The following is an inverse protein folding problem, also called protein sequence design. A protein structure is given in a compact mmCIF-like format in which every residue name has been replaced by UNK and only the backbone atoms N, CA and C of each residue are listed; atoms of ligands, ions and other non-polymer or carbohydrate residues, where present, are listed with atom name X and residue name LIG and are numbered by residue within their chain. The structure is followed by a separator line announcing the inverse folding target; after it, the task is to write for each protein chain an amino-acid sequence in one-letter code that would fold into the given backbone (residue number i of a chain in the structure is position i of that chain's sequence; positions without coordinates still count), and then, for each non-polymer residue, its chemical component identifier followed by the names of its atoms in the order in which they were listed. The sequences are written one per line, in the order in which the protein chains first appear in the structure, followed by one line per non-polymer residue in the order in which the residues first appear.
data_IF_190625088781
#
_entry.id   IF_190625088781
#
_cell.length_a   1.000
_cell.length_b   1.000
_cell.length_c   1.000
_cell.angle_alpha   90.00
_cell.angle_beta   90.00
_cell.angle_gamma   90.00
#
_symmetry.space_group_name_H-M   'P 1'
#
loop_
_entity.id
_entity.type
_entity.pdbx_description
1 polymer ?
#
# COMPACT_ATOMS: atom_id res chain seq x y z
N UNK A 1 -24.98 -0.26 -28.54
CA UNK A 1 -25.59 1.25 -28.02
C UNK A 1 -24.28 2.08 -28.13
N UNK A 2 -24.35 2.92 -29.03
CA UNK A 2 -23.61 4.37 -28.95
C UNK A 2 -23.13 4.96 -28.04
N UNK A 3 -22.17 4.45 -27.18
CA UNK A 3 -21.62 5.49 -26.11
C UNK A 3 -21.72 6.99 -26.21
N UNK A 4 -22.87 7.68 -26.12
CA UNK A 4 -22.56 8.87 -25.96
C UNK A 4 -21.77 9.38 -25.10
N UNK A 5 -20.70 10.41 -25.97
CA UNK A 5 -19.47 11.54 -25.01
C UNK A 5 -20.06 11.75 -23.89
N UNK A 6 -19.30 11.73 -22.91
CA UNK A 6 -19.70 12.44 -21.46
C UNK A 6 -19.39 13.47 -21.90
N UNK A 7 -19.99 14.64 -21.17
CA UNK A 7 -19.67 15.95 -21.47
C UNK A 7 -18.31 16.30 -20.47
N UNK A 8 -17.69 17.35 -21.41
CA UNK A 8 -16.26 17.56 -20.79
C UNK A 8 -16.15 18.37 -19.54
N UNK A 9 -16.69 18.05 -17.83
CA UNK A 9 -16.80 18.70 -17.13
C UNK A 9 -15.99 18.14 -15.96
N UNK A 10 -14.93 18.98 -15.36
CA UNK A 10 -13.80 18.27 -14.49
C UNK A 10 -14.47 18.74 -13.09
N UNK A 11 -15.44 19.28 -12.85
CA UNK A 11 -16.33 19.04 -11.34
C UNK A 11 -17.22 18.26 -10.97
N UNK A 12 -17.29 17.17 -11.87
CA UNK A 12 -18.12 15.94 -11.84
C UNK A 12 -17.71 14.81 -12.33
N UNK A 13 -17.64 14.13 -11.67
CA UNK A 13 -17.53 12.66 -11.69
C UNK A 13 -18.77 11.67 -12.21
N UNK A 14 -18.98 11.39 -13.53
CA UNK A 14 -20.50 10.68 -14.05
C UNK A 14 -20.37 9.56 -13.62
N UNK A 15 -21.36 9.00 -12.96
CA UNK A 15 -21.69 7.47 -12.66
C UNK A 15 -22.69 6.73 -14.14
N UNK A 16 -23.82 7.60 -14.04
CA UNK A 16 -24.86 6.72 -15.09
C UNK A 16 -26.13 7.16 -15.33
N UNK A 17 -26.59 6.91 -16.03
CA UNK A 17 -28.14 7.16 -16.34
C UNK A 17 -29.19 7.09 -15.22
N UNK A 18 -29.74 7.57 -15.00
CA UNK A 18 -31.51 7.59 -14.23
C UNK A 18 -32.47 6.66 -15.38
N UNK A 19 -32.87 5.55 -14.86
CA UNK A 19 -33.75 5.39 -15.88
C UNK A 19 -35.25 5.34 -15.55
N UNK A 20 -35.46 6.30 -14.02
CA UNK A 20 -37.16 6.49 -13.41
C UNK A 20 -37.80 6.99 -14.87
N UNK A 21 -39.12 6.53 -15.10
CA UNK A 21 -39.80 7.29 -15.57
C UNK A 21 -39.77 7.46 -17.32
N UNK A 22 -38.93 6.49 -17.45
CA UNK A 22 -38.33 6.60 -18.98
C UNK A 22 -37.38 7.79 -19.34
N UNK A 23 -36.61 8.69 -18.08
CA UNK A 23 -36.07 10.03 -18.62
C UNK A 23 -34.85 9.59 -18.29
N UNK A 24 -33.72 9.38 -19.12
CA UNK A 24 -32.33 9.47 -19.51
C UNK A 24 -31.73 10.35 -18.68
N UNK A 25 -31.67 10.39 -17.35
CA UNK A 25 -31.07 11.78 -17.06
C UNK A 25 -29.69 11.46 -16.76
N UNK A 26 -28.18 12.09 -17.00
CA UNK A 26 -27.12 11.99 -16.36
C UNK A 26 -26.80 12.55 -15.10
N UNK A 27 -26.18 11.56 -14.07
CA UNK A 27 -25.82 11.57 -12.86
C UNK A 27 -24.67 11.62 -12.66
N UNK A 28 -23.85 12.56 -11.64
CA UNK A 28 -22.80 11.94 -11.29
C UNK A 28 -22.83 12.60 -9.60
N UNK A 29 -21.17 12.71 -9.21
CA UNK A 29 -21.26 13.44 -7.92
C UNK A 29 -20.28 14.64 -8.04
N UNK A 30 -20.12 15.29 -7.24
CA UNK A 30 -18.95 16.78 -7.44
C UNK A 30 -17.50 16.55 -7.02
N UNK A 31 -16.75 16.56 -7.53
CA UNK A 31 -15.07 16.49 -7.41
C UNK A 31 -15.25 16.55 -5.97
N UNK A 32 -16.12 17.95 -5.53
CA UNK A 32 -15.96 18.66 -3.55
C UNK A 32 -16.36 17.31 -2.75
N UNK A 33 -17.73 16.69 -2.87
CA UNK A 33 -17.76 15.41 -2.55
C UNK A 33 -17.25 14.03 -2.34
N UNK A 34 -16.35 14.11 -3.18
CA UNK A 34 -15.80 12.76 -3.74
C UNK A 34 -14.22 13.04 -2.58
N UNK A 35 -14.17 13.29 -2.36
CA UNK A 35 -12.96 14.26 -0.62
C UNK A 35 -14.14 13.31 0.25
N UNK A 36 -15.38 13.19 0.47
CA UNK A 36 -15.65 12.07 1.30
C UNK A 36 -15.70 10.90 1.48
N UNK A 37 -15.14 9.97 -0.06
CA UNK A 37 -14.78 8.57 0.08
C UNK A 37 -16.06 8.32 -0.64
N UNK A 38 -15.95 7.15 -1.33
CA UNK A 38 -17.11 6.82 -2.42
C UNK A 38 -16.72 5.50 -1.82
N UNK A 39 -18.07 4.64 -1.42
CA UNK A 39 -18.11 2.85 -0.93
C UNK A 39 -19.02 2.22 -1.87
N UNK A 40 -18.40 1.30 -2.86
CA UNK A 40 -19.15 0.84 -4.07
C UNK A 40 -19.60 -0.45 -3.05
N UNK A 41 -20.48 -0.86 -3.02
CA UNK A 41 -21.47 -2.07 -2.31
C UNK A 41 -22.35 -2.95 -3.66
N UNK A 42 -21.99 -4.29 -3.72
CA UNK A 42 -22.61 -5.02 -5.07
C UNK A 42 -22.07 -6.47 -5.01
N UNK A 43 -22.77 -7.23 -5.40
CA UNK A 43 -22.73 -9.02 -5.82
C UNK A 43 -21.78 -8.95 -6.95
N UNK A 44 -21.36 -10.08 -7.15
CA UNK A 44 -20.54 -10.05 -8.43
C UNK A 44 -20.67 -10.24 -9.89
N UNK A 45 -20.64 -9.85 -10.70
CA UNK A 45 -21.41 -9.53 -12.08
C UNK A 45 -22.19 -8.07 -12.34
N UNK A 46 -22.42 -6.98 -10.84
CA UNK A 46 -22.98 -6.32 -10.95
C UNK A 46 -22.73 -4.96 -11.26
N UNK A 47 -21.52 -4.72 -12.37
CA UNK A 47 -21.15 -4.21 -12.94
C UNK A 47 -20.26 -2.97 -11.89
N UNK A 48 -19.72 -3.84 -10.50
CA UNK A 48 -18.99 -2.73 -9.95
C UNK A 48 -17.47 -2.23 -10.88
N UNK A 49 -16.78 -3.14 -10.76
CA UNK A 49 -15.47 -3.00 -11.71
C UNK A 49 -15.56 -1.97 -12.96
N UNK A 50 -16.72 -2.18 -13.54
CA UNK A 50 -17.45 -1.01 -14.98
C UNK A 50 -17.36 0.29 -14.37
N UNK A 51 -18.29 0.55 -13.09
CA UNK A 51 -18.21 1.59 -12.99
C UNK A 51 -16.66 2.27 -12.41
N UNK A 52 -16.16 1.62 -11.51
CA UNK A 52 -14.68 1.73 -10.60
C UNK A 52 -14.11 2.23 -12.53
N UNK A 53 -14.08 1.65 -13.12
CA UNK A 53 -12.81 1.72 -14.54
C UNK A 53 -13.36 3.15 -15.38
N UNK A 54 -14.73 3.36 -15.32
CA UNK A 54 -15.44 4.49 -16.13
C UNK A 54 -14.94 5.70 -14.98
N UNK A 55 -15.44 5.98 -13.58
CA UNK A 55 -14.74 6.95 -12.39
C UNK A 55 -13.05 6.93 -13.25
N UNK A 56 -12.14 5.96 -13.10
CA UNK A 56 -11.05 5.76 -13.41
C UNK A 56 -10.44 6.37 -14.36
N UNK A 57 -11.19 6.16 -15.82
CA UNK A 57 -11.00 6.63 -16.74
C UNK A 57 -10.67 8.20 -17.09
N UNK A 58 -12.51 8.83 -16.45
CA UNK A 58 -12.89 10.05 -16.20
C UNK A 58 -11.39 10.82 -15.17
N UNK A 59 -10.76 10.68 -14.62
CA UNK A 59 -10.25 11.19 -13.48
C UNK A 59 -8.72 11.49 -14.47
N UNK A 60 -8.62 10.42 -15.02
CA UNK A 60 -7.06 10.11 -16.00
C UNK A 60 -7.23 11.37 -17.45
N UNK A 61 -8.26 11.34 -18.14
CA UNK A 61 -8.89 12.06 -19.24
C UNK A 61 -8.46 13.71 -18.51
N UNK A 62 -9.30 13.69 -16.70
CA UNK A 62 -8.84 15.31 -16.07
C UNK A 62 -7.99 15.73 -15.99
N UNK A 63 -6.71 15.29 -15.94
CA UNK A 63 -5.47 14.99 -15.66
C UNK A 63 -5.27 14.86 -14.57
N UNK A 64 -6.11 14.24 -13.34
CA UNK A 64 -5.93 14.03 -12.19
C UNK A 64 -5.04 12.36 -12.08
N UNK A 65 -4.58 12.31 -10.73
CA UNK A 65 -3.74 11.40 -10.38
C UNK A 65 -4.72 10.69 -9.87
N UNK A 66 -4.17 9.00 -10.00
CA UNK A 66 -5.38 7.79 -9.99
C UNK A 66 -4.30 6.79 -9.03
N UNK A 67 -4.60 6.24 -8.25
CA UNK A 67 -3.61 4.66 -7.84
C UNK A 67 -4.97 3.79 -8.44
N UNK A 68 -4.59 2.58 -8.67
CA UNK A 68 -5.42 0.98 -8.75
C UNK A 68 -4.98 0.20 -8.06
N UNK A 69 -5.58 -0.28 -7.27
CA UNK A 69 -5.28 -1.75 -6.50
C UNK A 69 -6.17 -2.88 -6.62
N UNK A 70 -5.22 -3.80 -7.65
CA UNK A 70 -6.10 -4.72 -7.98
C UNK A 70 -5.85 -5.87 -7.83
N UNK A 71 -6.13 -6.89 -6.98
CA UNK A 71 -5.86 -8.52 -6.51
C UNK A 71 -6.24 -9.64 -7.13
N UNK A 72 -7.20 -9.00 -8.57
CA UNK A 72 -7.08 -9.41 -9.75
C UNK A 72 -6.21 -9.64 -11.19
N UNK A 73 -6.51 -8.47 -11.21
CA UNK A 73 -4.81 -7.78 -12.57
C UNK A 73 -5.62 -7.23 -13.61
N UNK A 74 -7.08 -8.11 -13.60
CA UNK A 74 -8.08 -7.67 -15.18
C UNK A 74 -8.49 -6.54 -15.07
N UNK A 75 -9.04 -5.85 -13.92
CA UNK A 75 -8.97 -4.04 -14.08
C UNK A 75 -7.86 -3.40 -14.85
N UNK A 76 -6.95 -3.20 -14.04
CA UNK A 76 -5.43 -2.87 -14.08
C UNK A 76 -5.08 -3.07 -15.02
N UNK A 77 -4.85 -4.28 -16.08
CA UNK A 77 -5.07 -4.34 -17.57
C UNK A 77 -5.81 -3.40 -18.51
N UNK A 78 -7.18 -3.49 -18.29
CA UNK A 78 -8.41 -3.07 -18.97
C UNK A 78 -8.05 -1.98 -18.54
N UNK A 79 -7.18 -0.95 -17.49
CA UNK A 79 -7.80 0.78 -17.57
C UNK A 79 -6.13 1.22 -18.56
N UNK A 80 -5.01 0.24 -18.13
CA UNK A 80 -3.73 0.61 -19.41
C UNK A 80 -4.10 0.73 -20.45
N UNK A 81 -5.02 -0.12 -21.10
CA UNK A 81 -5.01 -0.36 -22.57
C UNK A 81 -6.11 0.94 -22.78
N UNK A 82 -6.26 1.75 -22.23
CA UNK A 82 -7.72 2.73 -22.23
C UNK A 82 -6.51 4.11 -21.87
N UNK A 83 -5.28 4.05 -21.46
CA UNK A 83 -5.04 5.21 -21.19
C UNK A 83 -4.48 6.32 -22.38
N UNK A 84 -5.17 7.98 -22.32
CA UNK A 84 -4.64 8.38 -23.57
C UNK A 84 -3.00 8.37 -23.52
N UNK A 85 -2.94 8.63 -24.99
CA UNK A 85 -1.50 8.95 -25.16
C UNK A 85 -0.59 9.74 -24.99
N UNK A 86 -1.25 10.81 -24.63
CA UNK A 86 -0.60 11.85 -23.84
C UNK A 86 -0.69 11.93 -22.35
N UNK A 87 -1.05 10.92 -21.82
CA UNK A 87 -0.84 10.59 -20.34
C UNK A 87 0.43 9.71 -20.35
N UNK A 88 0.21 8.65 -21.25
CA UNK A 88 1.24 7.50 -20.99
C UNK A 88 2.68 7.61 -20.70
N UNK A 89 3.57 8.96 -20.45
CA UNK A 89 4.44 9.16 -19.50
C UNK A 89 4.42 9.15 -18.32
N UNK A 90 2.89 9.36 -17.58
CA UNK A 90 2.58 9.38 -16.20
C UNK A 90 2.19 8.20 -15.80
N UNK A 91 2.28 6.92 -16.18
CA UNK A 91 2.10 5.71 -15.84
C UNK A 91 3.23 5.20 -15.02
N UNK A 92 3.17 4.51 -13.90
CA UNK A 92 3.69 3.94 -12.76
C UNK A 92 3.20 2.32 -12.98
N UNK A 93 3.59 1.58 -13.42
CA UNK A 93 2.87 -0.21 -13.18
C UNK A 93 3.70 -0.85 -12.62
N UNK A 94 3.37 -1.24 -11.18
CA UNK A 94 3.31 -1.99 -10.85
C UNK A 94 3.08 -3.54 -10.71
N UNK A 95 3.63 -4.16 -11.27
CA UNK A 95 3.18 -5.90 -11.66
C UNK A 95 4.73 -6.85 -11.16
N UNK A 96 4.33 -7.26 -9.69
CA UNK A 96 5.43 -8.40 -9.52
C UNK A 96 5.63 -9.21 -9.95
N UNK A 97 5.27 -9.80 -10.46
CA UNK A 97 4.97 -10.90 -11.50
C UNK A 97 5.98 -10.61 -12.95
N UNK A 98 6.28 -9.62 -13.33
CA UNK A 98 6.85 -9.24 -14.27
C UNK A 98 8.19 -9.40 -13.61
N UNK A 99 8.94 -10.18 -14.23
CA UNK A 99 10.05 -10.99 -13.81
C UNK A 99 11.51 -10.12 -14.40
N UNK A 100 11.50 -9.43 -15.48
CA UNK A 100 12.47 -9.25 -16.10
C UNK A 100 12.85 -7.84 -15.73
N UNK A 101 11.32 -6.73 -15.66
CA UNK A 101 11.93 -5.77 -14.76
C UNK A 101 11.36 -5.38 -13.41
N UNK A 102 12.39 -5.85 -12.54
CA UNK A 102 11.94 -5.47 -11.23
C UNK A 102 11.78 -4.26 -10.34
N UNK A 103 10.50 -4.02 -9.75
CA UNK A 103 10.36 -2.94 -8.94
C UNK A 103 10.57 -2.77 -7.57
N UNK A 104 12.05 -1.68 -7.12
CA UNK A 104 12.20 -2.08 -5.74
C UNK A 104 10.97 -1.08 -5.10
N UNK A 105 10.70 -1.89 -4.10
CA UNK A 105 9.48 -1.62 -3.07
C UNK A 105 10.11 -1.74 -1.62
N UNK A 106 10.56 -0.78 -0.87
CA UNK A 106 11.43 -1.14 0.19
C UNK A 106 10.30 -0.13 1.45
N UNK A 107 9.78 -1.24 2.27
CA UNK A 107 8.49 -0.33 3.05
C UNK A 107 9.23 -0.06 4.32
N UNK A 108 10.65 -0.18 4.49
CA UNK A 108 11.39 0.41 5.87
C UNK A 108 11.80 1.54 5.07
N UNK A 109 11.88 2.00 4.09
CA UNK A 109 12.36 3.29 3.27
C UNK A 109 11.44 4.59 4.24
N UNK A 110 12.62 5.08 5.08
CA UNK A 110 11.56 6.47 6.01
C UNK A 110 12.43 7.63 5.22
N UNK A 111 11.32 8.57 4.76
CA UNK A 111 11.50 10.15 4.00
C UNK A 111 11.73 10.59 4.90
N UNK A 112 11.17 10.78 6.81
CA UNK A 112 10.98 11.28 7.77
C UNK A 112 10.94 10.40 9.07
N UNK A 113 12.40 10.32 9.73
CA UNK A 113 12.17 9.61 11.12
C UNK A 113 11.18 9.75 12.09
N UNK A 114 10.00 11.18 11.41
CA UNK A 114 9.20 11.11 13.05
C UNK A 114 8.27 9.62 12.60
N UNK A 115 8.14 9.20 11.03
CA UNK A 115 6.75 8.25 10.72
C UNK A 115 7.34 7.58 11.29
N UNK A 116 8.54 6.79 11.97
CA UNK A 116 9.19 5.69 12.02
C UNK A 116 7.95 4.80 12.74
N UNK A 117 6.90 5.43 14.25
CA UNK A 117 6.61 4.39 14.78
C UNK A 117 4.61 4.28 13.96
N UNK A 118 4.66 5.07 12.84
CA UNK A 118 3.13 4.85 11.42
C UNK A 118 3.53 3.91 11.03
N UNK A 119 4.99 3.45 10.41
CA UNK A 119 5.39 2.53 9.60
C UNK A 119 5.58 1.19 9.94
N UNK A 120 5.83 1.11 11.29
CA UNK A 120 5.98 -0.18 12.43
C UNK A 120 4.95 -0.75 12.23
N UNK A 121 3.61 0.19 13.06
CA UNK A 121 2.13 0.04 13.20
C UNK A 121 1.85 -0.32 12.02
N UNK A 122 1.66 0.24 11.14
CA UNK A 122 1.36 -0.22 9.57
C UNK A 122 1.83 -1.61 9.04
N UNK A 123 2.80 -1.94 9.22
CA UNK A 123 3.43 -3.52 9.26
C UNK A 123 2.75 -3.92 9.75
N UNK A 124 3.33 -4.16 11.31
CA UNK A 124 2.13 -5.04 12.32
C UNK A 124 0.84 -5.04 11.91
N UNK A 125 0.00 -4.33 11.39
CA UNK A 125 -1.42 -4.03 11.44
C UNK A 125 -1.27 -5.31 10.26
N UNK A 126 -0.61 -4.83 9.35
CA UNK A 126 -0.64 -5.84 8.07
C UNK A 126 -0.30 -7.55 8.47
N UNK A 127 0.73 -7.77 8.75
CA UNK A 127 1.16 -9.26 9.35
C UNK A 127 0.09 -9.96 10.98
N UNK A 128 -0.34 -9.27 11.66
CA UNK A 128 -1.25 -9.68 12.29
C UNK A 128 -2.44 -10.15 11.57
N UNK A 129 -3.06 -9.19 10.50
CA UNK A 129 -4.17 -9.64 9.77
C UNK A 129 -3.93 -10.86 9.04
N UNK A 130 -3.07 -10.98 8.34
CA UNK A 130 -2.69 -11.75 7.73
C UNK A 130 -2.58 -13.13 8.03
N UNK A 131 -1.34 -13.01 9.38
CA UNK A 131 -0.92 -14.43 9.93
C UNK A 131 -1.67 -14.81 11.31
N UNK A 132 -2.62 -14.19 11.35
CA UNK A 132 -3.88 -14.20 12.83
C UNK A 132 -3.95 -15.63 13.01
N UNK A 133 -3.95 -16.24 12.45
CA UNK A 133 -3.91 -18.35 12.97
C UNK A 133 -2.62 -18.28 13.24
N UNK A 134 -1.53 -17.54 13.59
CA UNK A 134 -0.56 -18.08 14.30
C UNK A 134 0.23 -17.15 14.71
N UNK A 135 -0.74 -15.76 15.34
CA UNK A 135 -0.26 -14.66 15.85
C UNK A 135 -0.11 -14.97 17.13
N UNK A 136 0.60 -14.13 18.12
CA UNK A 136 1.13 -14.48 19.90
C UNK A 136 1.44 -12.85 19.86
N UNK A 137 0.93 -12.66 21.41
CA UNK A 137 1.84 -11.65 21.73
C UNK A 137 3.51 -11.43 21.61
N UNK A 138 3.83 -12.60 22.01
CA UNK A 138 5.46 -13.21 21.69
C UNK A 138 6.15 -12.75 20.79
N UNK A 139 5.40 -13.25 19.40
CA UNK A 139 5.51 -12.88 18.35
C UNK A 139 5.77 -11.12 17.83
N UNK A 140 4.26 -10.65 18.41
CA UNK A 140 4.14 -9.61 18.32
C UNK A 140 5.13 -8.30 18.39
N UNK A 141 5.84 -8.81 19.95
CA UNK A 141 6.81 -7.70 20.40
C UNK A 141 8.19 -8.15 20.25
N UNK A 142 8.55 -9.49 19.66
CA UNK A 142 9.89 -9.63 19.19
C UNK A 142 9.67 -8.82 17.80
N UNK A 143 8.71 -9.24 16.83
CA UNK A 143 8.97 -8.50 15.25
C UNK A 143 8.58 -7.05 15.15
N UNK A 144 7.70 -6.27 16.43
CA UNK A 144 7.73 -4.78 16.12
C UNK A 144 9.11 -4.22 16.79
N UNK A 145 9.79 -5.11 17.70
CA UNK A 145 11.02 -5.00 18.19
C UNK A 145 12.31 -4.42 16.68
N UNK A 146 12.32 -5.77 16.11
CA UNK A 146 12.50 -6.04 14.86
C UNK A 146 12.34 -4.74 13.90
N UNK A 147 11.55 -4.87 13.73
CA UNK A 147 11.06 -3.65 12.68
C UNK A 147 11.97 -2.31 13.26
N UNK A 148 10.94 -1.80 14.58
CA UNK A 148 11.43 -0.55 15.01
C UNK A 148 13.71 -0.40 14.94
N UNK A 149 14.38 -1.53 15.28
CA UNK A 149 15.84 -1.64 15.13
C UNK A 149 15.80 -1.43 13.56
N UNK A 150 15.50 -1.76 12.47
CA UNK A 150 15.77 -2.03 11.20
C UNK A 150 15.40 -0.62 10.59
N UNK A 151 14.28 -0.16 10.97
CA UNK A 151 13.63 1.46 10.65
C UNK A 151 14.98 2.71 11.50
N UNK A 152 15.87 1.98 12.47
CA UNK A 152 17.00 3.07 12.67
C UNK A 152 18.14 2.82 12.08
N UNK A 153 18.14 2.15 11.41
CA UNK A 153 19.31 1.94 10.16
C UNK A 153 19.13 1.81 9.09
N UNK A 154 19.27 2.89 8.11
CA UNK A 154 19.13 3.54 6.56
C UNK A 154 19.36 2.30 5.83
N UNK A 155 18.88 2.01 4.74
CA UNK A 155 19.28 0.92 3.78
C UNK A 155 18.94 -0.43 4.10
N UNK A 156 18.46 -0.80 5.77
CA UNK A 156 17.60 -2.30 5.99
C UNK A 156 16.59 -2.32 4.83
N UNK A 157 16.06 -3.47 4.98
CA UNK A 157 15.00 -4.12 4.13
C UNK A 157 14.50 -5.45 5.46
N UNK A 158 13.13 -5.88 4.72
CA UNK A 158 12.26 -6.52 5.30
C UNK A 158 13.19 -7.74 5.80
N UNK A 159 14.29 -8.21 4.90
CA UNK A 159 15.07 -9.28 4.79
C UNK A 159 16.06 -9.13 5.76
N UNK A 160 15.98 -8.09 6.71
CA UNK A 160 16.84 -7.88 7.56
C UNK A 160 16.08 -8.54 9.11
N UNK A 161 14.59 -8.55 9.11
CA UNK A 161 14.01 -9.36 10.17
C UNK A 161 14.58 -10.81 10.43
N UNK A 162 14.80 -11.84 9.66
CA UNK A 162 15.19 -13.32 10.00
C UNK A 162 16.57 -12.94 10.63
N UNK A 163 17.37 -12.12 9.57
CA UNK A 163 18.75 -11.86 10.00
C UNK A 163 18.89 -11.14 11.73
N UNK A 164 18.47 -10.31 11.85
CA UNK A 164 18.06 -9.82 13.42
C UNK A 164 17.99 -11.08 14.30
N UNK A 165 17.69 -12.06 14.26
CA UNK A 165 16.72 -12.98 14.76
C UNK A 165 17.99 -13.97 15.15
N UNK A 166 18.65 -14.09 13.70
CA UNK A 166 19.57 -15.48 14.04
C UNK A 166 21.28 -15.27 14.05
N UNK A 167 21.54 -13.81 13.32
CA UNK A 167 22.61 -13.50 12.81
C UNK A 167 23.26 -12.48 13.62
N UNK A 168 24.25 -13.05 14.58
CA UNK A 168 24.78 -12.34 15.80
C UNK A 168 25.40 -11.20 15.45
N UNK A 169 26.21 -10.97 14.34
CA UNK A 169 26.86 -9.94 13.62
C UNK A 169 26.30 -8.99 13.52
N UNK A 170 24.81 -9.37 12.43
CA UNK A 170 24.08 -8.39 11.63
C UNK A 170 23.47 -7.88 12.69
N UNK A 171 22.96 -8.17 13.97
CA UNK A 171 21.86 -7.80 15.02
C UNK A 171 23.00 -6.77 15.84
N UNK A 172 24.61 -7.30 16.42
CA UNK A 172 25.16 -6.06 16.70
C UNK A 172 25.31 -5.01 16.33
N UNK A 173 25.67 -5.09 14.72
CA UNK A 173 25.78 -3.95 13.90
C UNK A 173 24.02 -2.86 13.79
N UNK A 174 23.27 -3.70 13.62
CA UNK A 174 22.27 -2.60 14.01
C UNK A 174 22.01 -2.15 15.18
N UNK A 175 22.10 -2.90 16.19
CA UNK A 175 22.03 -2.05 17.81
C UNK A 175 22.77 -1.15 17.94
N UNK A 176 24.19 -1.32 17.36
CA UNK A 176 25.16 -0.02 17.10
C UNK A 176 24.35 1.31 17.33
N UNK A 177 23.49 1.06 16.23
CA UNK A 177 22.83 2.20 15.25
C UNK A 177 21.74 3.23 15.80
N UNK A 178 21.33 2.04 16.81
CA UNK A 178 19.95 2.41 17.64
C UNK A 178 20.31 3.27 18.48
N UNK A 179 19.12 4.46 18.34
CA UNK A 179 18.97 5.57 19.10
C UNK A 179 18.04 5.37 20.49
N UNK A 180 17.40 4.62 19.96
CA UNK A 180 16.01 4.31 21.27
C UNK A 180 16.71 3.57 22.29
N UNK A 181 16.42 4.02 23.26
CA UNK A 181 16.94 2.96 24.65
C UNK A 181 16.06 2.03 24.88
N UNK A 182 15.03 2.23 24.15
CA UNK A 182 13.71 0.98 24.83
C UNK A 182 14.38 -0.06 24.09
N UNK A 183 14.42 0.38 22.78
CA UNK A 183 14.23 -0.84 21.67
C UNK A 183 16.18 -1.13 21.99
N UNK A 184 16.90 -0.68 22.02
CA UNK A 184 18.70 -0.87 22.21
C UNK A 184 18.18 -1.72 23.40
N UNK A 185 17.57 -1.43 24.74
CA UNK A 185 17.53 -2.19 26.19
C UNK A 185 16.78 -3.61 25.83
N UNK A 186 15.77 -3.89 24.93
CA UNK A 186 14.85 -5.00 24.31
C UNK A 186 16.49 -6.25 23.41
N UNK A 187 17.13 -5.54 22.85
CA UNK A 187 18.32 -6.18 22.00
C UNK A 187 19.27 -6.54 23.01
N UNK A 188 20.23 -5.99 24.14
CA UNK A 188 21.07 -5.97 24.76
C UNK A 188 20.84 -7.16 26.21
N UNK A 189 19.70 -6.74 26.53
CA UNK A 189 19.57 -6.70 28.07
C UNK A 189 18.14 -7.86 27.90
N UNK A 190 17.19 -8.38 27.40
CA UNK A 190 16.62 -9.12 27.49
C UNK A 190 16.86 -10.27 26.09
N UNK A 191 16.68 -10.20 24.78
CA UNK A 191 17.17 -10.70 23.62
C UNK A 191 18.16 -11.96 23.85
N UNK A 192 19.29 -11.01 24.20
CA UNK A 192 20.90 -11.72 24.13
C UNK A 192 20.78 -12.35 25.55
N UNK A 193 20.24 -12.13 26.28
CA UNK A 193 20.01 -12.90 27.76
C UNK A 193 19.41 -14.35 27.69
N UNK A 194 18.56 -14.51 26.73
CA UNK A 194 17.60 -15.80 26.67
C UNK A 194 18.26 -17.11 26.17
N UNK A 195 18.22 -17.89 26.77
CA UNK A 195 18.84 -19.58 26.53
C UNK A 195 18.67 -19.71 25.17
N UNK A 196 19.06 -20.04 24.52
CA UNK A 196 18.77 -21.39 23.17
C UNK A 196 17.66 -21.56 22.67
N UNK A 197 17.18 -22.83 23.87
CA UNK A 197 16.39 -23.65 23.57
C UNK A 197 15.09 -22.45 23.62
N UNK A 198 14.76 -21.20 24.45
CA UNK A 198 13.55 -20.43 24.42
C UNK A 198 13.85 -19.62 23.44
N UNK A 199 14.85 -19.05 23.26
CA UNK A 199 15.22 -18.25 21.89
C UNK A 199 14.67 -19.01 20.54
N UNK A 200 14.97 -20.15 20.36
CA UNK A 200 14.32 -20.82 19.17
C UNK A 200 13.23 -21.18 19.35
N UNK A 201 12.38 -21.35 20.26
CA UNK A 201 11.11 -21.20 20.39
C UNK A 201 10.04 -20.20 19.89
N UNK A 202 10.75 -18.79 20.37
CA UNK A 202 10.00 -17.59 20.21
C UNK A 202 9.96 -17.25 19.13
N UNK A 203 11.17 -17.63 18.42
CA UNK A 203 11.43 -16.63 16.89
C UNK A 203 11.24 -17.72 15.72
N UNK A 204 10.47 -18.87 16.07
CA UNK A 204 9.91 -20.34 15.21
C UNK A 204 9.13 -19.75 14.43
N UNK A 205 7.77 -19.09 15.05
CA UNK A 205 6.71 -18.52 14.19
C UNK A 205 7.24 -17.23 13.50
N UNK A 206 7.88 -16.91 13.79
CA UNK A 206 8.54 -15.58 12.99
C UNK A 206 9.23 -16.44 11.80
N UNK A 207 10.28 -16.90 11.98
CA UNK A 207 10.89 -17.34 10.91
C UNK A 207 10.25 -17.97 9.42
N UNK A 208 8.85 -18.80 10.48
CA UNK A 208 8.30 -19.27 9.23
C UNK A 208 7.55 -18.60 8.51
N UNK A 209 6.78 -17.94 9.08
CA UNK A 209 5.99 -16.86 8.50
C UNK A 209 6.96 -15.91 7.36
N UNK A 210 7.65 -14.91 8.01
CA UNK A 210 8.35 -13.93 7.58
C UNK A 210 9.27 -14.87 6.45
N UNK A 211 9.67 -15.63 6.59
CA UNK A 211 10.64 -17.16 6.16
C UNK A 211 9.95 -17.40 4.68
N UNK A 212 8.96 -17.60 4.75
CA UNK A 212 7.84 -18.15 3.94
C UNK A 212 7.91 -16.94 2.50
N UNK A 213 7.06 -15.74 3.17
CA UNK A 213 7.27 -14.47 2.16
C UNK A 213 8.08 -14.39 1.56
N UNK A 214 9.50 -14.38 2.13
CA UNK A 214 10.87 -13.60 1.97
C UNK A 214 11.53 -14.97 1.04
N UNK A 215 10.59 -16.33 1.17
CA UNK A 215 11.32 -17.27 0.29
C UNK A 215 10.98 -17.32 -1.79
N UNK A 216 9.83 -16.39 -1.59
CA UNK A 216 9.53 -16.25 -2.66
C UNK A 216 10.65 -15.56 -3.55
N UNK A 217 10.93 -15.78 -4.77
CA UNK A 217 11.88 -14.80 -5.59
C UNK A 217 11.34 -13.50 -5.87
N UNK A 218 10.06 -13.76 -6.41
CA UNK A 218 9.00 -12.34 -6.80
C UNK A 218 9.24 -11.44 -5.85
N UNK A 219 8.99 -11.63 -4.78
CA UNK A 219 8.63 -10.95 -3.64
C UNK A 219 10.12 -10.39 -2.82
N UNK A 220 11.08 -11.39 -3.04
CA UNK A 220 12.59 -11.07 -2.29
C UNK A 220 12.96 -9.82 -3.51
N UNK A 221 13.03 -10.30 -4.40
CA UNK A 221 13.59 -8.76 -5.03
C UNK A 221 12.93 -7.64 -5.17
N UNK A 222 11.77 -7.67 -5.06
CA UNK A 222 11.40 -6.23 -5.15
C UNK A 222 11.01 -5.76 -2.88
N UNK A 223 10.38 -6.26 -2.14
CA UNK A 223 11.48 -5.80 -1.06
C UNK A 223 12.21 -5.81 -0.06
N UNK A 224 13.61 -6.34 -1.00
CA UNK A 224 14.83 -6.69 -0.42
C UNK A 224 15.77 -5.40 -0.94
N UNK A 225 15.11 -4.57 -1.74
CA UNK A 225 16.07 -3.38 -2.44
C UNK A 225 16.42 -2.33 -1.32
N UNK A 226 17.56 -2.04 -1.05
CA UNK A 226 17.44 -0.92 0.36
C UNK A 226 16.95 0.04 -0.28
N UNK A 227 17.07 0.68 -1.63
CA UNK A 227 16.04 1.89 -2.11
C UNK A 227 14.58 1.47 -3.29
N UNK A 228 13.66 2.25 -3.07
CA UNK A 228 12.77 2.07 -4.13
C UNK A 228 12.79 2.64 -4.90
N UNK A 229 12.78 2.28 -6.25
CA UNK A 229 12.68 2.76 -7.42
C UNK A 229 11.07 3.29 -8.15
N UNK A 230 10.53 3.60 -6.92
CA UNK A 230 8.97 4.55 -6.85
C UNK A 230 9.40 5.31 -5.55
N UNK A 231 8.27 6.42 -5.79
CA UNK A 231 8.35 7.43 -4.70
C UNK A 231 6.96 7.76 -4.42
N UNK A 232 6.20 7.31 -4.01
CA UNK A 232 4.56 7.46 -3.80
C UNK A 232 4.20 9.05 -3.33
N UNK A 233 5.07 10.01 -2.79
CA UNK A 233 4.74 11.26 -2.75
C UNK A 233 4.58 11.83 -3.87
N UNK A 234 5.37 11.91 -4.48
CA UNK A 234 6.25 12.40 -6.24
C UNK A 234 5.13 12.01 -7.10
N UNK A 235 4.36 10.78 -6.80
CA UNK A 235 3.45 9.74 -7.83
C UNK A 235 2.20 11.08 -6.84
N UNK A 236 1.76 11.20 -5.73
CA UNK A 236 0.62 11.49 -5.76
C UNK A 236 0.98 13.69 -6.06
N UNK A 237 1.70 14.12 -5.93
CA UNK A 237 1.72 15.47 -6.27
C UNK A 237 1.68 15.75 -7.47
N UNK A 238 2.47 14.78 -8.61
CA UNK A 238 2.47 14.83 -9.61
C UNK A 238 1.44 14.54 -10.23
N UNK A 239 0.61 14.03 -9.94
CA UNK A 239 -0.70 13.38 -10.78
C UNK A 239 -0.39 12.62 -11.21
N UNK A 240 0.62 11.34 -11.23
CA UNK A 240 0.53 10.24 -11.88
C UNK A 240 -0.73 8.95 -11.90
N UNK A 241 0.00 8.59 -12.89
CA UNK A 241 -1.53 7.38 -13.14
C UNK A 241 -0.44 5.71 -12.07
N UNK A 242 -1.19 5.57 -11.06
CA UNK A 242 -0.58 4.38 -10.18
C UNK A 242 -0.77 3.08 -10.48
N UNK A 243 -0.29 2.54 -11.04
CA UNK A 243 -1.38 0.93 -11.14
C UNK A 243 -0.67 -0.25 -10.61
N UNK A 244 -1.55 -0.76 -9.72
CA UNK A 244 -0.84 -2.08 -8.55
C UNK A 244 -1.75 -3.21 -9.21
N UNK A 245 -0.69 -4.12 -9.48
CA UNK A 245 -1.50 -5.50 -9.96
C UNK A 245 -0.84 -6.33 -9.14
N UNK A 246 -1.56 -6.79 -8.06
CA UNK A 246 -1.33 -7.80 -7.28
C UNK A 246 -1.95 -9.05 -7.24
N UNK A 247 -1.97 -9.30 -8.55
CA UNK A 247 -2.77 -10.63 -9.07
C UNK A 247 -2.54 -11.88 -8.05
N UNK A 248 -3.59 -12.60 -7.01
CA UNK A 248 -3.70 -13.14 -6.27
C UNK A 248 -3.11 -14.71 -7.29
N UNK A 249 -3.36 -14.85 -8.43
CA UNK A 249 -3.47 -16.20 -9.43
C UNK A 249 -1.93 -15.77 -9.78
N UNK A 250 -1.25 -14.88 -9.84
CA UNK A 250 0.38 -15.18 -10.36
C UNK A 250 1.13 -14.63 -9.29
N UNK A 251 0.85 -14.48 -7.91
CA UNK A 251 1.55 -14.32 -6.75
C UNK A 251 1.28 -14.89 -5.63
N UNK A 252 0.34 -15.21 -5.42
CA UNK A 252 -0.32 -16.22 -4.31
C UNK A 252 -1.06 -15.03 -3.78
N UNK A 253 -2.13 -15.78 -3.09
CA UNK A 253 -2.86 -14.72 -1.74
C UNK A 253 -2.36 -14.00 -1.01
N UNK A 254 -1.25 -14.50 0.13
CA UNK A 254 -0.99 -13.90 0.95
C UNK A 254 0.04 -12.95 0.29
N UNK A 255 0.98 -13.00 -0.79
CA UNK A 255 1.71 -12.53 -1.27
C UNK A 255 1.12 -10.91 -1.53
N UNK A 256 -0.35 -11.14 -2.47
CA UNK A 256 -1.07 -10.26 -3.20
C UNK A 256 -1.73 -9.55 -1.35
N UNK A 257 -2.01 -9.74 -0.87
CA UNK A 257 -2.90 -8.61 0.40
C UNK A 257 -1.31 -8.26 1.03
N UNK A 258 -0.49 -9.25 1.31
CA UNK A 258 0.94 -8.51 2.06
C UNK A 258 1.10 -7.32 1.28
N UNK A 259 1.54 -7.56 -0.23
CA UNK A 259 2.19 -6.32 -1.08
C UNK A 259 1.24 -4.94 -1.20
N UNK A 260 -0.58 -5.45 -1.51
CA UNK A 260 -1.09 -4.48 -1.53
C UNK A 260 -1.65 -4.01 -0.26
N UNK A 261 -1.22 -4.31 0.79
CA UNK A 261 -1.16 -3.63 2.32
C UNK A 261 -0.04 -2.87 2.65
N UNK A 262 1.08 -2.88 2.03
CA UNK A 262 2.35 -2.33 2.29
C UNK A 262 2.29 -1.30 1.39
N UNK A 263 1.49 -1.42 0.26
CA UNK A 263 1.56 -0.03 -0.55
C UNK A 263 0.48 0.92 -0.02
N UNK A 264 -0.72 0.28 -0.02
CA UNK A 264 -1.84 1.05 0.56
C UNK A 264 -1.44 1.69 2.33
N UNK A 265 -0.97 1.44 2.90
CA UNK A 265 0.26 1.64 4.04
C UNK A 265 0.94 2.90 3.51
N UNK A 266 1.79 2.72 2.25
CA UNK A 266 2.76 3.75 2.06
C UNK A 266 1.92 4.97 1.67
N UNK A 267 1.10 4.69 0.70
CA UNK A 267 -0.19 5.40 0.09
C UNK A 267 -0.28 6.47 1.31
N UNK A 268 -0.60 5.73 2.81
CA UNK A 268 -1.11 6.61 3.74
C UNK A 268 -0.21 7.72 3.83
N UNK A 269 1.48 6.92 4.08
CA UNK A 269 2.03 7.79 5.00
C UNK A 269 2.45 8.89 4.19
N UNK A 270 3.16 8.86 2.66
CA UNK A 270 3.08 9.82 1.63
C UNK A 270 1.58 11.19 1.73
N UNK A 271 0.39 10.41 1.68
CA UNK A 271 -0.39 11.40 2.15
C UNK A 271 -0.39 12.14 3.18
N UNK A 272 0.06 11.50 4.23
CA UNK A 272 0.20 12.59 5.42
C UNK A 272 1.47 13.48 5.42
N UNK A 273 2.34 12.87 4.49
CA UNK A 273 3.62 13.84 4.20
C UNK A 273 3.31 14.83 3.69
N UNK A 274 1.94 15.48 3.06
CA UNK A 274 1.30 16.16 1.90
C UNK A 274 1.44 17.23 3.34
N UNK A 275 1.48 17.43 4.42
CA UNK A 275 1.55 18.42 5.24
C UNK A 275 2.13 19.69 5.00
N UNK A 276 3.28 18.83 4.86
CA UNK A 276 4.81 20.12 3.99
C UNK A 276 4.30 20.55 3.05
N UNK A 277 3.14 20.53 2.32
CA UNK A 277 2.55 20.98 0.88
C UNK A 277 1.19 22.02 1.27
N UNK A 278 1.26 23.31 0.95
CA UNK A 278 0.12 23.98 1.01
C UNK A 278 -0.73 23.20 0.65
N UNK A 279 -1.94 23.85 1.40
CA UNK A 279 -3.73 22.97 0.85
C UNK A 279 -4.02 23.21 -0.07
N UNK A 280 -3.66 24.90 -0.59
CA UNK A 280 -4.32 25.12 -2.08
C UNK A 280 -3.60 24.36 -3.26
N UNK A 281 -2.13 23.89 -2.87
CA UNK A 281 -1.57 23.15 -4.47
C UNK A 281 -1.59 21.83 -3.83
N UNK A 282 -2.09 21.29 -3.05
CA UNK A 282 -2.24 19.89 -2.79
C UNK A 282 -3.20 19.27 -4.05
N UNK A 283 -3.12 18.58 -5.10
CA UNK A 283 -3.68 18.33 -6.16
C UNK A 283 -4.82 16.87 -5.60
N UNK A 284 -5.90 16.75 -6.04
CA UNK A 284 -6.53 15.80 -5.22
C UNK A 284 -6.26 14.52 -6.01
N UNK A 285 -5.72 13.44 -5.11
CA UNK A 285 -5.71 11.93 -5.63
C UNK A 285 -6.24 11.03 -5.62
N UNK A 286 -7.10 10.22 -6.33
CA UNK A 286 -7.70 9.28 -5.93
C UNK A 286 -7.13 7.45 -6.14
N UNK A 287 -7.45 7.29 -4.70
CA UNK A 287 -6.99 5.73 -4.62
C UNK A 287 -8.35 4.82 -4.59
N UNK A 288 -7.93 3.92 -5.53
CA UNK A 288 -9.04 2.86 -5.76
C UNK A 288 -8.84 1.45 -5.34
N UNK A 289 -9.43 0.96 -4.60
CA UNK A 289 -9.03 -0.51 -4.27
C UNK A 289 -9.95 -1.51 -4.56
N UNK A 290 -10.14 -2.41 -5.23
CA UNK A 290 -10.93 -3.56 -5.89
C UNK A 290 -10.84 -4.46 -4.43
N UNK A 291 -11.99 -5.41 -3.99
CA UNK A 291 -11.89 -6.15 -2.66
C UNK A 291 -11.17 -5.77 -1.52
N UNK A 292 -11.45 -4.79 -1.16
CA UNK A 292 -10.62 -3.61 -0.34
C UNK A 292 -10.51 -4.81 1.17
N UNK A 293 -11.67 -5.51 1.38
CA UNK A 293 -11.08 -6.70 2.71
C UNK A 293 -9.70 -7.19 2.53
N UNK A 294 -9.50 -7.14 1.29
CA UNK A 294 -8.29 -8.48 1.18
C UNK A 294 -7.04 -7.13 2.01
N UNK A 295 -6.99 -6.10 2.18
CA UNK A 295 -5.88 -4.93 2.28
C UNK A 295 -6.08 -4.06 3.16
N UNK A 296 -7.40 -4.25 3.91
CA UNK A 296 -7.27 -3.25 5.07
C UNK A 296 -7.05 -3.58 6.47
N UNK A 297 -6.71 -2.72 7.04
CA UNK A 297 -6.55 -2.93 8.22
C UNK A 297 -7.33 -2.09 9.35
N UNK A 298 -6.65 -2.31 10.62
CA UNK A 298 -7.52 -1.40 12.11
C UNK A 298 -6.78 -0.18 11.93
N UNK A 299 -5.49 -0.28 11.58
CA UNK A 299 -5.39 1.52 10.95
C UNK A 299 -5.15 2.29 9.99
N UNK A 300 -5.47 1.70 8.89
CA UNK A 300 -6.52 2.19 7.74
C UNK A 300 -7.91 2.72 7.95
N UNK A 301 -8.39 2.46 8.99
CA UNK A 301 -9.79 3.03 9.30
C UNK A 301 -9.65 4.58 9.85
N UNK A 302 -8.28 4.57 10.65
CA UNK A 302 -8.11 6.19 10.65
C UNK A 302 -8.03 7.09 9.72
N UNK A 303 -7.16 6.02 8.39
CA UNK A 303 -7.23 7.50 7.42
C UNK A 303 -8.71 8.13 6.88
N UNK A 304 -9.46 6.71 7.00
CA UNK A 304 -10.82 7.82 6.56
C UNK A 304 -11.18 9.04 7.06
N UNK A 305 -10.68 8.71 8.31
CA UNK A 305 -11.30 10.11 8.88
C UNK A 305 -10.48 11.35 8.78
N UNK A 306 -9.08 11.14 8.17
CA UNK A 306 -8.19 12.64 7.86
C UNK A 306 -8.10 12.51 6.62
N UNK A 307 -8.20 11.69 5.82
CA UNK A 307 -7.53 11.42 4.56
C UNK A 307 -8.00 12.83 3.55
N UNK A 308 -9.10 13.41 3.80
CA UNK A 308 -9.61 14.55 3.38
C UNK A 308 -8.66 15.70 3.40
N UNK A 309 -8.42 15.99 4.28
CA UNK A 309 -7.36 17.16 4.77
C UNK A 309 -5.89 17.06 3.87
N UNK A 310 -5.46 15.66 3.29
CA UNK A 310 -4.39 15.32 2.64
C UNK A 310 -4.74 14.95 1.05
N UNK A 311 -6.08 15.18 0.68
CA UNK A 311 -6.52 15.67 -1.04
C UNK A 311 -6.15 14.05 -1.22
N UNK A 312 -6.56 13.00 -0.65
CA UNK A 312 -6.23 11.21 -0.87
C UNK A 312 -8.20 10.63 -0.92
N UNK A 313 -8.63 10.71 -2.00
CA UNK A 313 -9.95 10.69 -2.14
C UNK A 313 -10.21 9.21 -2.36
N UNK A 314 -10.60 8.07 -1.68
CA UNK A 314 -10.74 6.72 -2.03
C UNK A 314 -12.09 5.90 -2.31
N UNK A 315 -11.88 5.08 -2.95
CA UNK A 315 -12.87 4.26 -3.96
C UNK A 315 -12.74 2.73 -3.37
#
# INVERSE_FOLDING_TARGET
MELKELPKNKEVTYMGYTTYRDKNVLFGIKRKDRRQHVYILGKSGTGKSALMFNMIIQNIENGDGVCMVDPHGENVEAILSAIPPHRMKDVVYFNPADTDFHIGFNVLELIDPKYKHLVASGLMGIFTKIWANAWSARMEYILNNAILALLDTPGTTLLGIPRMLVDKDYRQKIISNLKDPVIKAFWVHEYEAWQDKFRNEAIAPIQNKVGQFLSTSIIRNIVGQSISTINIFDIMNEGKIFLVNVSKGRIGEDNSSLLGGMIITKIQLAAMERVRVPEDERKDFYLYVDEFQNFVTDAFAGILSEARKYRLNLT
#
